data_IF_461742896230
#
_entry.id   IF_461742896230
#
_cell.length_a   1.000
_cell.length_b   1.000
_cell.length_c   1.000
_cell.angle_alpha   90.00
_cell.angle_beta   90.00
_cell.angle_gamma   90.00
#
_symmetry.space_group_name_H-M   'P 1'
#
loop_
_entity.id
_entity.type
_entity.pdbx_description
1 polymer ?
#
# COMPACT_ATOMS: atom_id res chain seq x y z
N UNK A 1 -12.93 4.85 -9.29
CA UNK A 1 -11.95 5.14 -8.21
C UNK A 1 -10.82 5.36 -8.91
N UNK A 2 -9.71 5.94 -7.39
CA UNK A 2 -8.72 7.10 -7.97
C UNK A 2 -7.63 6.59 -7.07
N UNK A 3 -6.26 6.23 -7.31
CA UNK A 3 -5.22 5.96 -6.53
C UNK A 3 -4.46 7.01 -6.46
N UNK A 4 -4.36 7.88 -5.04
CA UNK A 4 -3.12 8.98 -5.76
C UNK A 4 -1.94 8.63 -4.70
N UNK A 5 -1.02 8.46 -5.66
CA UNK A 5 -0.31 7.53 -6.11
C UNK A 5 1.31 8.24 -5.50
N UNK A 6 2.63 7.99 -4.84
CA UNK A 6 3.80 8.86 -5.01
C UNK A 6 4.83 8.04 -5.51
N UNK A 7 5.30 8.24 -6.72
CA UNK A 7 6.24 6.94 -7.33
C UNK A 7 7.32 6.60 -7.24
N UNK A 8 7.50 7.31 -6.20
CA UNK A 8 9.41 6.91 -5.87
C UNK A 8 9.03 6.07 -4.57
N UNK A 9 7.75 5.82 -3.84
CA UNK A 9 7.33 5.07 -2.23
C UNK A 9 7.06 3.90 -2.89
N UNK A 10 7.42 3.20 -1.80
CA UNK A 10 7.17 1.16 -1.97
C UNK A 10 5.88 1.33 -1.74
N UNK A 11 5.15 1.88 -0.59
CA UNK A 11 3.88 1.49 0.18
C UNK A 11 3.03 1.99 -1.44
N UNK A 12 3.56 2.79 -1.95
CA UNK A 12 2.53 3.04 -3.49
C UNK A 12 2.54 2.47 -4.22
N UNK A 13 3.33 1.79 -4.81
CA UNK A 13 4.02 0.86 -5.48
C UNK A 13 3.08 -0.42 -5.39
N UNK A 14 2.92 -1.21 -4.12
CA UNK A 14 2.52 -2.45 -3.59
C UNK A 14 1.08 -2.39 -4.51
N UNK A 15 0.11 -1.01 -3.85
CA UNK A 15 -1.15 -0.57 -4.56
C UNK A 15 -1.21 -0.78 -5.81
N UNK A 16 -0.26 -0.32 -6.66
CA UNK A 16 -0.08 -0.36 -8.39
C UNK A 16 -0.03 -1.71 -8.71
N UNK A 17 0.98 -2.40 -7.80
CA UNK A 17 1.20 -3.50 -8.63
C UNK A 17 -0.27 -4.76 -8.01
N UNK A 18 -0.66 -4.13 -7.50
CA UNK A 18 -2.45 -5.16 -7.22
C UNK A 18 -3.55 -5.05 -8.38
N UNK A 19 -3.09 -2.95 -8.63
CA UNK A 19 -4.15 -3.03 -9.73
C UNK A 19 -3.86 -3.66 -10.54
N UNK A 20 -2.71 -3.96 -11.45
CA UNK A 20 -2.00 -4.24 -12.37
C UNK A 20 -2.57 -5.77 -12.18
N UNK A 21 -2.03 -6.56 -11.20
CA UNK A 21 -2.13 -8.04 -11.27
C UNK A 21 -4.06 -8.18 -11.30
N UNK A 22 -4.58 -7.60 -10.66
CA UNK A 22 -6.02 -7.93 -11.10
C UNK A 22 -6.49 -7.29 -12.39
N UNK A 23 -6.15 -6.72 -13.41
CA UNK A 23 -6.26 -5.83 -14.52
C UNK A 23 -7.43 -4.86 -13.98
N UNK A 24 -7.43 -4.30 -13.00
CA UNK A 24 -8.32 -3.00 -12.88
C UNK A 24 -8.36 -1.30 -12.97
N UNK A 25 -9.23 -1.29 -13.66
CA UNK A 25 -9.11 -0.01 -14.30
C UNK A 25 -9.22 1.06 -13.24
N UNK A 26 -8.38 2.04 -13.25
CA UNK A 26 -8.56 2.76 -12.16
C UNK A 26 -7.58 4.06 -12.48
N UNK A 27 -7.98 5.16 -11.87
CA UNK A 27 -7.38 6.80 -12.78
C UNK A 27 -5.92 6.25 -10.87
N UNK A 28 -5.01 6.63 -11.68
CA UNK A 28 -3.81 7.28 -11.07
C UNK A 28 -3.36 8.30 -11.14
N UNK A 29 -3.04 8.98 -9.61
CA UNK A 29 -2.46 10.26 -9.67
C UNK A 29 -1.23 9.97 -8.81
N UNK A 30 -0.06 10.40 -9.63
CA UNK A 30 1.01 10.40 -9.07
C UNK A 30 1.85 11.74 -9.07
N UNK A 31 1.78 11.98 -7.28
CA UNK A 31 2.82 13.04 -7.29
C UNK A 31 2.96 12.99 -6.05
N UNK A 32 4.25 13.94 -5.25
CA UNK A 32 4.59 13.65 -3.72
C UNK A 32 3.17 14.58 -3.41
N UNK A 33 3.43 13.64 -2.13
CA UNK A 33 2.83 14.94 -0.64
C UNK A 33 2.78 16.01 -0.92
N UNK A 34 3.87 16.38 -0.81
CA UNK A 34 3.68 18.26 -1.36
C UNK A 34 3.09 18.69 -2.33
N UNK A 35 2.93 18.17 -3.21
CA UNK A 35 1.76 18.32 -4.81
C UNK A 35 0.86 18.09 -4.51
N UNK A 36 0.38 17.19 -3.60
CA UNK A 36 -1.13 16.59 -3.39
C UNK A 36 -2.10 17.66 -2.82
N UNK A 37 -3.33 17.42 -3.35
CA UNK A 37 -4.21 18.61 -2.44
C UNK A 37 -4.62 18.66 -0.73
N UNK A 38 -4.68 19.28 -0.35
CA UNK A 38 -4.45 19.18 1.27
C UNK A 38 -6.25 18.67 1.67
N UNK A 39 -7.10 18.36 1.12
CA UNK A 39 -7.99 17.98 1.40
C UNK A 39 -8.05 16.56 1.27
N UNK A 40 -7.70 16.09 -0.26
CA UNK A 40 -6.95 14.54 -0.35
C UNK A 40 -6.01 14.41 1.02
N UNK A 41 -4.53 15.23 1.10
CA UNK A 41 -3.91 14.46 2.02
C UNK A 41 -4.43 14.36 3.39
N UNK A 42 -5.38 15.09 3.79
CA UNK A 42 -5.82 15.16 5.28
C UNK A 42 -6.70 13.63 5.16
N UNK A 43 -7.06 13.10 4.65
CA UNK A 43 -7.48 11.69 4.76
C UNK A 43 -6.99 10.95 5.67
N UNK A 44 -5.37 10.99 5.45
CA UNK A 44 -4.51 10.42 6.12
C UNK A 44 -4.07 10.92 7.52
N UNK A 45 -4.24 10.52 8.73
CA UNK A 45 -4.08 11.10 9.64
C UNK A 45 -2.30 11.45 9.91
N UNK A 46 -1.41 10.92 9.23
CA UNK A 46 -0.33 10.73 8.65
C UNK A 46 0.32 11.59 7.30
N UNK A 47 -0.61 12.26 7.01
CA UNK A 47 -0.29 13.16 5.57
C UNK A 47 0.53 12.46 4.51
N UNK A 48 -0.10 11.02 4.48
CA UNK A 48 1.20 10.20 3.99
C UNK A 48 0.23 9.55 2.36
N UNK A 49 1.14 9.50 1.15
CA UNK A 49 0.25 8.64 0.20
C UNK A 49 0.78 7.04 0.55
N UNK A 50 0.22 5.91 0.25
CA UNK A 50 -1.22 6.45 -1.33
C UNK A 50 -2.33 6.71 -0.70
N UNK A 51 -3.73 7.12 -1.31
CA UNK A 51 -4.95 7.23 -0.76
C UNK A 51 -5.87 6.84 -1.94
N UNK A 52 -6.75 5.79 -1.89
CA UNK A 52 -7.57 5.22 -2.24
C UNK A 52 -8.73 5.54 -1.91
N UNK A 53 -9.65 5.81 -3.11
CA UNK A 53 -10.69 6.60 -2.89
C UNK A 53 -11.57 6.00 -4.11
N UNK A 54 -12.76 5.08 -3.72
CA UNK A 54 -13.69 4.39 -3.96
C UNK A 54 -15.15 5.21 -3.68
N UNK A 55 -16.14 5.60 -4.52
CA UNK A 55 -17.33 6.24 -4.42
C UNK A 55 -17.23 7.23 -3.11
N UNK A 56 -17.85 6.66 -1.78
CA UNK A 56 -17.71 7.41 -0.65
C UNK A 56 -17.02 6.71 0.58
N UNK A 57 -16.07 5.81 -0.15
CA UNK A 57 -14.99 5.67 0.76
C UNK A 57 -13.08 5.65 0.46
N UNK A 58 -12.70 6.12 1.23
CA UNK A 58 -11.51 6.54 1.35
C UNK A 58 -10.33 5.84 2.42
N UNK A 59 -9.75 5.39 1.85
CA UNK A 59 -8.57 4.36 2.40
C UNK A 59 -7.32 5.29 2.51
N UNK A 60 -6.50 4.90 3.86
CA UNK A 60 -5.14 5.57 3.90
C UNK A 60 -4.32 4.83 3.91
N UNK A 61 -4.21 3.35 4.57
CA UNK A 61 -3.43 2.44 4.75
C UNK A 61 -3.46 1.36 3.59
N UNK A 62 -2.12 1.15 3.38
CA UNK A 62 -1.51 -0.09 1.93
C UNK A 62 -2.35 -1.09 2.21
N UNK A 63 -2.30 -2.05 3.20
CA UNK A 63 -2.62 -3.03 3.51
C UNK A 63 -3.88 -2.94 3.04
N UNK A 64 -4.83 -2.42 3.86
CA UNK A 64 -6.10 -2.30 3.89
C UNK A 64 -6.43 -2.05 2.35
N UNK A 65 -5.52 -1.43 1.61
CA UNK A 65 -5.93 -1.10 0.46
C UNK A 65 -6.12 -2.23 -0.39
N UNK A 66 -4.81 -2.82 -0.35
CA UNK A 66 -4.91 -4.26 -0.76
C UNK A 66 -5.92 -5.33 -0.56
N UNK A 67 -6.34 -5.44 1.07
CA UNK A 67 -7.67 -6.52 1.18
C UNK A 67 -8.80 -6.02 0.42
N UNK A 68 -9.10 -4.80 0.46
CA UNK A 68 -10.34 -4.33 -0.45
C UNK A 68 -10.27 -4.68 -1.43
N UNK A 69 -8.83 -4.15 -2.18
CA UNK A 69 -9.33 -4.73 -3.65
C UNK A 69 -8.82 -5.92 -4.04
N UNK A 70 -8.70 -7.21 -3.43
CA UNK A 70 -8.64 -8.44 -3.33
C UNK A 70 -10.35 -9.08 -3.01
N UNK A 71 -11.08 -8.36 -2.48
CA UNK A 71 -12.59 -8.55 -1.96
C UNK A 71 -13.19 -8.55 -2.47
N UNK A 72 -13.15 -6.57 -3.36
CA UNK A 72 -14.17 -6.07 -4.47
C UNK A 72 -13.57 -6.57 -5.77
N UNK A 73 -12.49 -7.22 -5.61
CA UNK A 73 -12.24 -7.61 -7.21
C UNK A 73 -11.85 -9.37 -7.44
N UNK A 74 -12.72 -10.07 -6.76
CA UNK A 74 -12.36 -11.64 -6.22
C UNK A 74 -11.38 -12.33 -7.04
N UNK A 75 -11.37 -12.61 -8.26
CA UNK A 75 -10.57 -12.60 -9.32
C UNK A 75 -9.70 -11.78 -10.01
N UNK A 76 -8.40 -12.54 -10.56
CA UNK A 76 -8.05 -13.60 -9.03
C UNK A 76 -7.65 -13.01 -8.39
N UNK A 77 -7.70 -14.03 -7.54
CA UNK A 77 -7.41 -13.52 -5.62
C UNK A 77 -5.88 -13.94 -5.59
N UNK A 78 -5.29 -12.86 -4.93
CA UNK A 78 -3.89 -12.39 -4.41
C UNK A 78 -3.65 -13.64 -3.29
N UNK A 79 -4.50 -14.35 -2.26
CA UNK A 79 -4.41 -15.13 -1.01
C UNK A 79 -4.97 -16.11 -1.09
N UNK A 80 -4.01 -17.23 -1.01
CA UNK A 80 -4.84 -18.66 -0.84
C UNK A 80 -5.78 -18.54 -0.19
N UNK A 81 -6.91 -19.35 -0.30
CA UNK A 81 -8.37 -19.32 0.09
C UNK A 81 -8.14 -20.06 1.12
N UNK A 82 -7.46 -21.47 1.20
CA UNK A 82 -7.81 -22.05 2.21
C UNK A 82 -7.17 -21.44 3.42
N UNK A 83 -7.77 -21.61 4.65
CA UNK A 83 -7.02 -20.62 6.13
C UNK A 83 -5.84 -21.13 6.57
N UNK A 84 -4.94 -22.23 6.39
CA UNK A 84 -4.10 -22.51 6.41
C UNK A 84 -3.07 -21.65 6.30
N UNK A 85 -3.35 -21.77 4.59
CA UNK A 85 -1.85 -21.18 3.75
C UNK A 85 -2.16 -19.89 3.74
N UNK A 86 -3.83 -19.25 4.12
CA UNK A 86 -4.35 -17.77 3.96
C UNK A 86 -3.10 -17.10 5.01
N UNK A 87 -3.57 -17.76 6.26
CA UNK A 87 -2.55 -17.20 7.65
C UNK A 87 -1.36 -17.55 7.73
N UNK A 88 -0.72 -18.03 6.37
CA UNK A 88 0.87 -17.68 6.14
C UNK A 88 1.08 -17.27 5.68
N UNK A 89 0.16 -16.62 4.24
CA UNK A 89 0.91 -15.57 3.67
C UNK A 89 0.29 -14.25 4.54
N UNK A 90 -0.80 -14.24 5.04
CA UNK A 90 -0.90 -12.95 6.01
C UNK A 90 0.28 -12.57 6.90
N UNK A 91 0.71 -13.54 7.60
CA UNK A 91 1.94 -13.67 8.51
C UNK A 91 3.17 -13.08 8.41
N UNK A 92 3.02 -13.64 6.33
CA UNK A 92 4.48 -13.08 5.99
C UNK A 92 4.67 -11.52 5.46
N UNK A 93 3.07 -11.28 5.34
CA UNK A 93 3.39 -9.99 4.87
C UNK A 93 3.24 -8.73 5.61
N UNK A 94 2.29 -9.21 7.12
CA UNK A 94 3.04 -8.51 8.38
C UNK A 94 4.62 -8.23 9.02
N UNK A 95 5.13 -9.12 8.67
CA UNK A 95 6.46 -9.45 8.87
C UNK A 95 7.48 -8.73 7.80
N UNK A 96 6.97 -8.59 6.85
CA UNK A 96 7.82 -7.72 6.18
C UNK A 96 7.26 -6.23 6.15
N UNK A 97 6.09 -6.40 6.65
CA UNK A 97 5.59 -4.53 7.05
C UNK A 97 6.62 -3.86 8.24
N UNK A 98 7.01 -4.96 9.65
CA UNK A 98 7.29 -4.88 10.55
C UNK A 98 8.50 -4.56 10.65
N UNK A 99 9.24 -5.86 10.14
CA UNK A 99 10.65 -6.09 10.15
C UNK A 99 11.68 -5.60 8.94
N UNK A 100 10.90 -5.62 7.71
CA UNK A 100 11.82 -4.93 6.83
C UNK A 100 11.27 -3.89 5.87
N UNK A 101 10.36 -3.55 6.04
CA UNK A 101 9.98 -1.89 5.54
C UNK A 101 10.62 -0.81 6.32
N UNK A 102 10.71 -1.08 7.73
CA UNK A 102 11.61 0.45 8.57
C UNK A 102 12.54 0.40 8.14
N UNK A 103 13.70 -0.41 7.88
CA UNK A 103 15.09 -0.71 7.26
C UNK A 103 15.27 0.24 6.21
N UNK A 104 14.20 -0.38 4.84
CA UNK A 104 14.34 0.19 3.82
C UNK A 104 13.89 1.64 3.80
N UNK A 105 12.83 2.25 4.36
CA UNK A 105 12.53 3.62 5.04
C UNK A 105 13.97 4.27 5.15
N UNK A 106 14.39 3.66 5.87
CA UNK A 106 15.72 4.28 6.98
C UNK A 106 16.63 4.65 5.70
N UNK A 107 17.22 3.80 5.14
CA UNK A 107 17.80 3.12 3.65
C UNK A 107 17.37 4.78 2.37
N UNK A 108 16.32 4.63 2.17
CA UNK A 108 15.55 5.94 1.17
C UNK A 108 15.94 7.36 2.31
N UNK A 109 15.70 7.44 3.20
CA UNK A 109 16.02 8.64 4.30
C UNK A 109 17.36 9.10 3.77
N UNK A 110 18.34 8.13 3.68
CA UNK A 110 19.92 8.41 3.05
C UNK A 110 20.73 8.15 4.57
N UNK A 111 20.13 7.02 5.69
CA UNK A 111 20.26 6.93 7.10
C UNK A 111 20.64 5.23 7.09
N UNK A 112 22.18 5.15 8.00
CA UNK A 112 22.12 3.98 8.19
C UNK A 112 21.58 3.14 9.14
N UNK A 113 21.00 2.41 9.16
CA UNK A 113 20.09 1.31 10.14
C UNK A 113 21.18 0.68 11.27
N UNK A 114 20.45 0.48 12.41
CA UNK A 114 21.87 0.21 13.38
C UNK A 114 21.80 -1.33 13.59
N UNK A 115 22.99 -1.70 13.55
CA UNK A 115 23.46 -2.70 13.73
C UNK A 115 22.49 -3.80 13.87
N UNK A 116 21.16 -3.62 14.76
CA UNK A 116 20.46 -4.54 15.09
C UNK A 116 19.69 -4.74 13.86
N UNK A 117 19.38 -4.29 13.29
CA UNK A 117 18.27 -4.03 12.51
C UNK A 117 19.19 -4.49 10.90
N UNK A 118 20.41 -5.51 10.82
CA UNK A 118 21.05 -5.82 9.82
C UNK A 118 21.57 -7.31 10.35
#
# INVERSE_FOLDING_TARGET
MILYSDRDDHYSQRVRIVLAEKDITAEIHEAKPEETPEDILSISPYHKLPILVDRDLAIHDPSVMMEYLDERFPHPPLLPVYPVARANSRTLMLRIDREWCPIVDTLIAGELPEKELL
#
